data_IF_487010394245
#
_entry.id   IF_487010394245
#
_cell.length_a   1.000
_cell.length_b   1.000
_cell.length_c   1.000
_cell.angle_alpha   90.00
_cell.angle_beta   90.00
_cell.angle_gamma   90.00
#
_symmetry.space_group_name_H-M   'P 1'
#
loop_
_entity.id
_entity.type
_entity.pdbx_description
1 polymer ?
#
# COMPACT_ATOMS: atom_id res chain seq x y z
N UNK A 1 -2.45 2.62 2.89
CA UNK A 1 -2.69 0.51 3.07
C UNK A 1 -1.68 -0.04 2.01
N UNK A 2 -0.81 0.03 2.13
CA UNK A 2 -0.04 -0.47 0.74
C UNK A 2 0.68 -1.48 0.41
N UNK A 3 0.30 -2.80 0.94
CA UNK A 3 -0.11 -3.29 -0.33
C UNK A 3 -0.72 -4.78 0.23
N UNK A 4 -2.65 -4.85 -0.78
CA UNK A 4 -3.09 -5.98 0.00
C UNK A 4 -3.13 -6.83 -1.11
N UNK A 5 -2.61 -8.19 -0.56
CA UNK A 5 -2.92 -9.25 -2.21
C UNK A 5 -4.23 -9.35 -1.57
N UNK A 6 -5.60 -9.65 -2.73
CA UNK A 6 -6.48 -10.44 -2.42
C UNK A 6 -6.21 -11.99 -2.98
N UNK A 7 -6.76 -13.36 -2.71
CA UNK A 7 -6.58 -14.73 -2.90
C UNK A 7 -7.97 -14.47 -4.23
N UNK A 8 -7.27 -14.34 -5.90
CA UNK A 8 -8.37 -14.94 -6.72
C UNK A 8 -9.33 -15.74 -6.65
N UNK A 9 -8.69 -17.13 -6.49
CA UNK A 9 -9.02 -18.17 -7.28
C UNK A 9 -9.04 -19.69 -5.78
N UNK A 10 -8.48 -18.92 -4.96
CA UNK A 10 -8.53 -20.03 -3.53
C UNK A 10 -9.03 -19.11 -2.38
N UNK A 11 -9.20 -19.71 -1.28
CA UNK A 11 -9.99 -18.91 -0.33
C UNK A 11 -8.51 -18.56 0.75
N UNK A 12 -7.24 -19.04 0.51
CA UNK A 12 -6.37 -18.68 1.61
C UNK A 12 -4.79 -18.00 0.78
N UNK A 13 -4.16 -17.46 1.12
CA UNK A 13 -2.80 -17.26 0.14
C UNK A 13 -1.88 -18.45 0.07
N UNK A 14 -1.94 -18.99 1.42
CA UNK A 14 -1.04 -20.20 1.27
C UNK A 14 -1.49 -21.23 -0.04
N UNK A 15 -2.83 -21.19 -0.30
CA UNK A 15 -3.59 -22.32 -1.14
C UNK A 15 -3.53 -21.73 -2.85
N UNK A 16 -3.17 -20.34 -2.71
CA UNK A 16 -3.02 -19.38 -3.96
C UNK A 16 -2.05 -19.74 -4.69
N UNK A 17 -0.87 -19.62 -3.45
CA UNK A 17 0.37 -19.53 -3.98
C UNK A 17 1.33 -21.16 -3.95
N UNK A 18 0.37 -21.66 -2.68
CA UNK A 18 0.55 -23.19 -3.69
C UNK A 18 -0.18 -23.56 -5.11
N UNK A 19 -1.08 -23.40 -5.28
CA UNK A 19 -1.36 -23.21 -6.73
C UNK A 19 -0.73 -22.79 -8.00
N UNK A 20 0.04 -22.06 -7.53
CA UNK A 20 0.77 -21.39 -8.62
C UNK A 20 1.87 -22.30 -8.44
N UNK A 21 2.75 -22.67 -7.30
CA UNK A 21 3.84 -23.73 -7.35
C UNK A 21 3.85 -24.91 -8.07
N UNK A 22 2.28 -25.27 -8.26
CA UNK A 22 2.01 -26.87 -8.65
C UNK A 22 2.35 -27.00 -10.33
N UNK A 23 1.68 -25.63 -10.74
CA UNK A 23 1.91 -25.50 -11.93
C UNK A 23 3.17 -24.74 -12.92
N UNK A 24 4.05 -24.27 -11.63
CA UNK A 24 5.38 -24.02 -12.00
C UNK A 24 6.68 -24.72 -10.57
N UNK A 25 6.54 -25.76 -10.45
CA UNK A 25 7.34 -26.15 -8.84
C UNK A 25 8.66 -25.93 -9.15
N UNK A 26 9.09 -25.27 -10.25
CA UNK A 26 10.71 -24.89 -10.47
C UNK A 26 10.97 -23.73 -10.11
N UNK A 27 9.96 -22.67 -10.09
CA UNK A 27 9.60 -21.36 -9.59
C UNK A 27 10.62 -21.14 -8.28
N UNK A 28 11.33 -19.88 -8.36
CA UNK A 28 11.93 -19.34 -7.32
C UNK A 28 11.30 -18.33 -6.51
N UNK A 29 10.61 -17.92 -6.92
CA UNK A 29 9.45 -16.90 -6.86
C UNK A 29 7.85 -16.99 -7.90
N UNK A 30 6.96 -16.00 -6.94
CA UNK A 30 5.75 -15.99 -7.81
C UNK A 30 5.72 -14.39 -7.93
N UNK A 31 5.68 -13.61 -9.08
CA UNK A 31 5.34 -12.53 -9.28
C UNK A 31 4.34 -12.09 -9.36
N UNK A 32 3.40 -10.58 -8.18
CA UNK A 32 2.62 -10.54 -8.73
C UNK A 32 2.06 -8.96 -9.51
N UNK A 33 1.69 -8.78 -10.60
CA UNK A 33 1.49 -7.33 -10.94
C UNK A 33 0.77 -6.77 -10.03
N UNK A 34 0.81 -4.80 -9.58
CA UNK A 34 0.47 -4.57 -8.96
C UNK A 34 -0.01 -3.17 -9.29
N UNK A 35 -1.65 -2.70 -9.03
CA UNK A 35 -2.34 -1.60 -9.50
C UNK A 35 -2.16 -0.81 -8.20
N UNK A 36 -1.98 0.66 -8.67
CA UNK A 36 -2.22 1.60 -7.90
C UNK A 36 -3.54 1.87 -7.66
N UNK A 37 -4.20 2.23 -6.52
CA UNK A 37 -5.57 2.82 -6.24
C UNK A 37 -5.66 4.02 -5.47
N UNK A 38 -6.59 5.06 -6.12
CA UNK A 38 -6.30 5.91 -4.57
C UNK A 38 -8.20 6.05 -4.27
N UNK A 39 -8.23 6.61 -2.53
CA UNK A 39 -9.49 6.57 -2.03
C UNK A 39 -9.78 8.10 -1.45
N UNK A 40 -10.64 8.47 -1.36
CA UNK A 40 -11.28 9.63 -0.84
C UNK A 40 -12.00 9.42 0.60
N UNK A 41 -10.71 10.31 1.62
CA UNK A 41 -11.75 10.18 2.81
C UNK A 41 -12.72 11.35 2.99
N UNK A 42 -14.07 11.19 3.18
CA UNK A 42 -15.18 12.16 3.44
C UNK A 42 -16.11 12.06 2.42
N UNK A 43 -15.87 11.84 1.46
CA UNK A 43 -16.65 12.04 -0.09
C UNK A 43 -18.20 11.95 0.61
N UNK A 44 -19.19 12.57 -0.28
CA UNK A 44 -20.19 12.98 -0.17
C UNK A 44 -21.49 11.58 -0.75
N UNK A 45 -21.57 10.79 0.23
CA UNK A 45 -22.18 9.41 -0.23
C UNK A 45 -21.21 8.48 0.08
N UNK A 46 -20.40 8.56 0.35
CA UNK A 46 -19.38 7.80 0.95
C UNK A 46 -18.38 8.15 2.03
N UNK A 47 -18.79 7.69 3.67
CA UNK A 47 -18.40 8.14 4.88
C UNK A 47 -16.45 7.87 5.18
N UNK A 48 -15.74 7.85 4.39
CA UNK A 48 -14.07 7.74 4.60
C UNK A 48 -13.96 8.12 5.86
N UNK A 49 -13.62 7.91 6.67
CA UNK A 49 -13.62 7.99 8.42
C UNK A 49 -12.56 8.97 8.65
N UNK A 50 -12.98 10.18 9.39
CA UNK A 50 -11.96 10.68 10.05
C UNK A 50 -11.20 10.31 11.70
N UNK A 51 -12.27 9.28 11.96
CA UNK A 51 -12.20 8.76 13.25
C UNK A 51 -12.47 7.04 12.55
N UNK A 52 -11.71 6.47 13.95
CA UNK A 52 -11.86 5.10 13.26
C UNK A 52 -13.21 4.57 14.15
N UNK A 53 -13.81 5.29 14.41
CA UNK A 53 -15.20 4.77 14.93
C UNK A 53 -16.03 4.96 13.54
N UNK A 54 -15.92 5.57 12.77
CA UNK A 54 -16.30 5.71 11.43
C UNK A 54 -15.80 4.70 10.43
N UNK A 55 -14.48 4.72 10.72
CA UNK A 55 -14.17 3.80 9.52
C UNK A 55 -14.95 2.38 9.19
N UNK A 56 -15.07 2.54 7.82
CA UNK A 56 -15.99 0.87 7.02
C UNK A 56 -15.03 0.61 5.78
N UNK A 57 -14.64 -0.56 6.11
CA UNK A 57 -13.96 -1.61 4.80
C UNK A 57 -14.73 -1.44 3.60
N UNK A 58 -16.11 -1.72 3.48
CA UNK A 58 -17.21 -1.92 2.46
C UNK A 58 -17.00 -0.55 1.77
N UNK A 59 -17.15 0.47 2.93
CA UNK A 59 -17.19 2.05 2.09
C UNK A 59 -15.80 1.84 1.87
N UNK A 60 -14.81 1.97 2.51
CA UNK A 60 -13.28 2.43 1.33
C UNK A 60 -13.29 1.77 0.32
N UNK A 61 -13.48 0.41 -0.14
CA UNK A 61 -13.03 -0.86 -1.17
C UNK A 61 -14.64 -0.45 -2.56
N UNK A 62 -15.61 -0.01 -1.84
CA UNK A 62 -16.60 0.75 -2.68
C UNK A 62 -16.24 1.95 -3.26
N UNK A 63 -15.02 2.78 -2.65
CA UNK A 63 -15.01 3.96 -2.97
C UNK A 63 -13.47 3.99 -3.73
N UNK A 64 -12.52 2.75 -4.09
CA UNK A 64 -11.21 2.89 -4.61
C UNK A 64 -11.91 3.08 -6.08
N UNK A 65 -10.24 4.09 -6.48
CA UNK A 65 -10.54 4.50 -8.32
C UNK A 65 -9.21 3.76 -8.49
N UNK A 66 -9.19 3.35 -9.58
CA UNK A 66 -8.11 2.65 -9.67
C UNK A 66 -6.99 3.02 -10.75
N UNK A 67 -5.95 3.17 -10.96
CA UNK A 67 -5.10 3.54 -12.55
C UNK A 67 -4.91 2.85 -13.02
N UNK A 68 -4.86 3.67 -14.79
CA UNK A 68 -5.03 2.40 -15.88
C UNK A 68 -3.73 1.57 -15.72
N UNK A 69 -2.86 1.83 -15.32
CA UNK A 69 -1.27 1.47 -15.32
C UNK A 69 -1.03 0.29 -14.17
N UNK A 70 -0.69 -0.69 -14.73
CA UNK A 70 0.26 -2.10 -13.72
C UNK A 70 1.50 -1.23 -13.39
N UNK A 71 1.95 -1.26 -12.69
CA UNK A 71 3.22 -1.08 -11.91
C UNK A 71 3.68 -2.08 -11.72
N UNK A 72 6.02 -1.81 -10.88
CA UNK A 72 6.27 -3.23 -10.88
C UNK A 72 5.69 -3.87 -9.73
N UNK A 73 5.38 -4.76 -9.29
CA UNK A 73 4.68 -6.07 -8.62
C UNK A 73 5.30 -6.05 -7.45
N UNK A 74 4.72 -7.45 -6.45
CA UNK A 74 5.74 -7.39 -5.12
C UNK A 74 5.46 -9.44 -5.39
N UNK A 75 6.46 -9.48 -4.94
CA UNK A 75 6.97 -11.16 -5.15
C UNK A 75 6.98 -11.55 -3.84
N UNK A 76 6.39 -13.03 -4.27
CA UNK A 76 6.26 -14.47 -2.87
C UNK A 76 7.15 -15.14 -3.43
N UNK A 77 8.16 -15.48 -2.36
CA UNK A 77 9.46 -16.54 -2.44
C UNK A 77 9.31 -17.53 -1.82
N UNK A 78 10.44 -18.11 -2.30
CA UNK A 78 10.75 -19.41 -1.67
C UNK A 78 12.34 -19.31 -1.17
N UNK A 79 11.96 -19.25 0.16
CA UNK A 79 13.23 -18.85 0.98
C UNK A 79 14.61 -19.72 0.72
N UNK A 80 14.50 -21.28 0.03
CA UNK A 80 15.35 -22.37 -0.29
C UNK A 80 15.72 -22.17 -1.27
N UNK A 81 15.09 -21.04 -2.41
CA UNK A 81 16.13 -20.82 -3.88
C UNK A 81 16.11 -19.90 -3.98
N UNK A 82 15.33 -18.56 -3.35
CA UNK A 82 15.36 -16.96 -3.68
C UNK A 82 16.95 -16.21 -3.37
N UNK A 83 17.74 -16.18 -4.11
CA UNK A 83 19.22 -15.82 -4.10
C UNK A 83 19.21 -14.25 -4.29
N UNK A 84 18.76 -13.58 -3.56
CA UNK A 84 18.14 -12.32 -3.95
C UNK A 84 17.27 -11.62 -2.14
N UNK A 85 17.70 -10.48 -2.03
CA UNK A 85 17.16 -9.46 -0.86
C UNK A 85 16.21 -8.60 -1.64
N UNK A 86 16.27 -8.38 -2.83
CA UNK A 86 14.96 -7.48 -3.41
C UNK A 86 13.83 -8.08 -3.71
N UNK A 87 12.70 -7.23 -3.32
CA UNK A 87 11.24 -7.87 -3.18
C UNK A 87 10.28 -7.18 -3.93
N UNK A 88 11.03 -6.35 -4.91
CA UNK A 88 9.99 -5.64 -5.95
C UNK A 88 10.70 -5.84 -7.24
N UNK A 89 10.56 -7.05 -7.84
CA UNK A 89 10.96 -7.12 -8.96
C UNK A 89 12.66 -7.42 -9.21
N UNK A 90 13.17 -8.23 -8.92
CA UNK A 90 15.08 -8.96 -8.95
C UNK A 90 14.98 -9.13 -10.00
N UNK A 91 16.45 -8.55 -10.72
CA UNK A 91 16.77 -8.94 -12.05
C UNK A 91 17.95 -10.08 -11.61
N UNK A 92 18.22 -10.83 -10.27
CA UNK A 92 19.30 -11.99 -9.99
C UNK A 92 18.16 -12.56 -9.47
N UNK A 93 16.49 -12.66 -10.03
CA UNK A 93 15.21 -13.97 -10.22
C UNK A 93 15.54 -14.23 -11.74
N UNK A 94 16.00 -15.18 -12.42
CA UNK A 94 15.75 -15.18 -13.61
C UNK A 94 14.23 -16.51 -13.80
N UNK A 95 13.79 -17.15 -12.87
CA UNK A 95 13.35 -18.05 -12.77
C UNK A 95 11.73 -17.87 -11.97
N UNK A 96 11.24 -16.98 -12.41
CA UNK A 96 10.17 -16.14 -11.72
C UNK A 96 8.79 -16.82 -12.71
N UNK A 97 7.56 -17.35 -11.68
CA UNK A 97 6.55 -17.35 -12.15
C UNK A 97 5.84 -15.62 -12.52
N UNK A 98 5.11 -15.02 -13.49
CA UNK A 98 4.71 -13.75 -13.43
C UNK A 98 2.94 -13.93 -13.24
N UNK A 99 2.17 -13.27 -12.43
CA UNK A 99 1.12 -13.42 -12.46
C UNK A 99 0.71 -11.83 -13.00
N UNK A 100 0.67 -11.67 -13.91
CA UNK A 100 0.23 -10.29 -14.98
C UNK A 100 -1.25 -9.50 -14.74
N UNK A 101 -2.08 -10.23 -14.31
CA UNK A 101 -3.68 -9.88 -13.41
C UNK A 101 -2.94 -9.14 -12.30
N UNK A 102 -3.44 -8.10 -12.10
CA UNK A 102 -3.38 -7.35 -10.94
C UNK A 102 -4.09 -8.12 -9.94
N UNK A 103 -3.70 -8.52 -8.54
CA UNK A 103 -4.21 -9.03 -7.17
C UNK A 103 -4.16 -8.15 -6.32
N UNK A 104 -3.19 -7.55 -6.35
CA UNK A 104 -2.23 -6.91 -5.05
C UNK A 104 -3.29 -5.12 -5.60
N UNK A 105 -3.57 -4.66 -4.30
CA UNK A 105 -4.44 -3.76 -4.36
C UNK A 105 -3.43 -2.61 -3.47
N UNK A 106 -2.70 -1.73 -3.88
CA UNK A 106 -2.02 -0.92 -3.64
C UNK A 106 -2.59 0.19 -3.48
N UNK A 107 -3.17 0.93 -2.31
CA UNK A 107 -3.64 1.36 -1.99
C UNK A 107 -2.62 2.76 -1.26
N UNK A 108 -1.90 3.96 -2.16
CA UNK A 108 -1.40 4.68 -1.89
C UNK A 108 -1.87 6.33 -1.39
N UNK A 109 -2.69 6.84 -2.09
CA UNK A 109 -3.76 8.24 -2.15
C UNK A 109 -4.58 7.80 -1.08
N UNK A 110 -4.48 8.45 0.32
CA UNK A 110 -5.71 9.21 1.35
C UNK A 110 -5.75 10.30 0.97
N UNK A 111 -7.02 10.54 -0.20
CA UNK A 111 -7.32 12.60 -0.33
C UNK A 111 -8.26 12.57 1.26
N UNK A 112 -7.78 13.85 1.06
CA UNK A 112 -8.50 14.41 2.61
C UNK A 112 -9.48 15.42 1.92
N UNK A 113 -10.81 15.50 1.98
CA UNK A 113 -11.88 16.05 1.81
C UNK A 113 -11.64 18.33 1.77
N UNK A 114 -11.10 18.13 3.31
CA UNK A 114 -11.19 19.24 3.48
C UNK A 114 -9.14 19.96 3.28
N UNK A 115 -8.40 19.14 2.93
CA UNK A 115 -7.44 19.10 2.93
C UNK A 115 -6.92 19.60 1.51
N UNK A 116 -5.45 20.48 1.86
CA UNK A 116 -4.91 20.97 0.67
C UNK A 116 -4.58 20.04 -0.62
N UNK A 117 -4.29 18.49 0.04
CA UNK A 117 -4.53 17.17 -1.01
C UNK A 117 -2.77 17.34 -2.23
N UNK A 118 -1.98 18.25 -2.06
CA UNK A 118 -0.77 19.12 -2.92
C UNK A 118 0.03 17.70 -3.45
N UNK A 119 -0.28 16.89 -2.30
CA UNK A 119 0.29 15.43 -3.11
C UNK A 119 0.37 14.85 -4.46
N UNK A 120 -0.92 15.15 -4.47
CA UNK A 120 -1.66 15.06 -5.96
C UNK A 120 -1.14 15.81 -6.82
N UNK A 121 -0.20 17.01 -6.93
CA UNK A 121 0.64 17.39 -7.77
C UNK A 121 1.76 17.23 -8.35
N UNK A 122 2.27 16.58 -7.75
CA UNK A 122 3.49 15.85 -7.53
C UNK A 122 3.48 14.93 -8.29
N UNK A 123 3.00 14.28 -7.97
CA UNK A 123 2.36 12.62 -9.06
C UNK A 123 0.92 12.75 -9.60
N UNK A 124 1.27 12.85 -10.88
CA UNK A 124 0.29 13.21 -11.86
C UNK A 124 -0.38 11.69 -12.21
N UNK A 125 -0.93 11.08 -11.76
CA UNK A 125 -1.38 9.70 -12.32
C UNK A 125 -2.93 9.76 -12.38
N UNK A 126 -3.82 9.27 -13.28
CA UNK A 126 -5.19 8.93 -13.70
C UNK A 126 -5.34 7.62 -12.71
N UNK A 127 -6.42 7.70 -12.26
CA UNK A 127 -7.54 6.99 -11.51
C UNK A 127 -9.14 7.00 -12.55
N UNK A 128 -9.71 5.64 -12.64
CA UNK A 128 -10.71 5.75 -13.32
C UNK A 128 -12.08 4.51 -12.17
N UNK A 129 -12.30 4.00 -12.84
CA UNK A 129 -13.42 3.11 -12.00
C UNK A 129 -12.30 2.05 -11.64
N UNK A 130 -13.27 1.48 -10.45
CA UNK A 130 -12.64 0.53 -9.72
C UNK A 130 -12.13 -0.98 -10.37
N UNK A 131 -11.22 -1.64 -11.11
CA UNK A 131 -10.50 -2.63 -12.07
C UNK A 131 -9.61 -3.67 -11.23
N UNK A 132 -10.45 -4.20 -9.84
CA UNK A 132 -9.74 -5.26 -9.60
C UNK A 132 -11.11 -5.88 -9.02
N UNK A 133 -10.51 -7.34 -8.86
CA UNK A 133 -11.73 -8.79 -8.31
C UNK A 133 -11.07 -8.96 -7.06
N UNK A 134 -12.19 -8.60 -6.36
CA UNK A 134 -12.18 -8.29 -4.46
C UNK A 134 -13.42 -9.58 -4.49
N UNK A 135 -13.23 -10.49 -3.22
CA UNK A 135 -14.23 -11.14 -3.13
C UNK A 135 -15.60 -10.80 -2.56
N UNK A 136 -16.67 -10.49 -2.08
CA UNK A 136 -17.25 -9.85 -1.30
C UNK A 136 -17.44 -10.40 0.06
N UNK A 137 -17.08 -11.92 0.33
CA UNK A 137 -16.92 -12.72 1.49
C UNK A 137 -16.01 -11.84 2.04
N UNK A 138 -14.56 -11.86 1.34
CA UNK A 138 -13.18 -11.27 2.01
C UNK A 138 -13.57 -9.70 2.69
N UNK A 139 -14.26 -8.98 1.72
CA UNK A 139 -14.86 -7.64 2.07
C UNK A 139 -15.42 -7.46 3.48
N UNK A 140 -16.45 -8.81 3.54
CA UNK A 140 -17.65 -8.71 4.57
C UNK A 140 -16.58 -9.17 5.89
N UNK A 141 -15.53 -10.31 5.62
CA UNK A 141 -14.78 -11.12 6.88
C UNK A 141 -14.14 -9.76 7.64
N UNK A 142 -13.56 -9.05 6.72
CA UNK A 142 -12.32 -7.76 6.67
C UNK A 142 -13.33 -6.75 7.89
N UNK A 143 -14.50 -6.57 7.59
CA UNK A 143 -15.29 -5.34 8.29
C UNK A 143 -15.89 -6.23 9.80
N UNK A 144 -16.40 -7.24 9.39
CA UNK A 144 -16.46 -8.32 10.67
C UNK A 144 -15.88 -8.07 11.88
N UNK A 145 -14.49 -8.40 11.31
CA UNK A 145 -13.13 -8.29 12.13
C UNK A 145 -12.79 -7.03 12.77
N UNK A 146 -12.64 -6.09 12.12
CA UNK A 146 -13.06 -4.88 12.08
C UNK A 146 -13.86 -3.95 13.54
N UNK A 147 -15.24 -4.22 12.80
CA UNK A 147 -16.20 -4.11 14.01
C UNK A 147 -15.80 -4.81 15.62
N UNK A 148 -15.73 -5.56 15.75
CA UNK A 148 -15.05 -6.67 16.57
C UNK A 148 -13.68 -5.64 17.26
N UNK A 149 -12.99 -5.41 16.45
CA UNK A 149 -11.73 -4.92 17.11
C UNK A 149 -12.23 -3.56 17.70
N UNK A 150 -13.06 -2.52 16.97
CA UNK A 150 -13.09 -1.47 17.69
C UNK A 150 -14.05 -1.43 18.87
N UNK A 151 -15.29 -2.37 18.93
CA UNK A 151 -15.35 -2.75 20.24
C UNK A 151 -14.70 -2.84 22.02
N UNK A 152 -13.65 -3.31 21.43
CA UNK A 152 -12.52 -3.67 22.40
C UNK A 152 -12.01 -2.18 22.98
N UNK A 153 -11.96 -2.27 24.46
CA UNK A 153 -11.84 -1.41 25.42
C UNK A 153 -10.53 -0.06 25.30
N UNK A 154 -9.82 -1.02 24.86
CA UNK A 154 -8.30 -0.57 24.93
C UNK A 154 -7.86 0.45 23.47
N UNK A 155 -8.67 -0.24 22.69
CA UNK A 155 -8.89 0.25 20.85
C UNK A 155 -9.68 1.30 20.75
N UNK A 156 -11.07 1.32 21.48
CA UNK A 156 -11.66 2.60 22.05
C UNK A 156 -10.72 3.59 22.26
N UNK A 157 -10.38 3.24 23.54
CA UNK A 157 -9.45 4.69 24.22
C UNK A 157 -8.61 5.23 23.24
N UNK A 158 -7.62 4.33 22.57
CA UNK A 158 -6.26 4.58 21.30
C UNK A 158 -7.02 5.75 20.47
N UNK A 159 -7.97 4.76 19.73
CA UNK A 159 -8.65 5.60 18.68
C UNK A 159 -8.87 6.65 18.86
N UNK A 160 -9.32 7.32 20.10
CA UNK A 160 -9.68 8.36 20.53
C UNK A 160 -8.17 9.78 20.47
N UNK A 161 -7.53 8.96 20.65
CA UNK A 161 -5.61 9.56 20.35
C UNK A 161 -4.89 9.67 19.05
N UNK A 162 -5.55 8.69 18.19
CA UNK A 162 -5.46 9.20 16.55
C UNK A 162 -5.52 9.95 15.98
N UNK A 163 -4.45 10.89 15.32
CA UNK A 163 -4.11 12.27 14.73
C UNK A 163 -5.08 12.00 13.46
N UNK A 164 -5.56 13.20 13.57
CA UNK A 164 -6.58 13.57 12.61
C UNK A 164 -6.25 13.80 11.25
N UNK A 165 -4.87 14.06 11.28
CA UNK A 165 -4.40 14.71 10.19
C UNK A 165 -2.62 14.00 9.94
N UNK A 166 -2.69 13.97 8.45
CA UNK A 166 -1.27 13.61 7.89
C UNK A 166 -0.07 14.23 8.12
N UNK A 167 0.00 14.85 8.70
CA UNK A 167 1.08 16.06 9.00
C UNK A 167 2.52 15.30 8.27
N UNK A 168 2.77 14.26 8.31
CA UNK A 168 4.10 13.91 8.59
C UNK A 168 4.30 13.24 6.42
N UNK A 169 2.88 12.48 6.49
CA UNK A 169 2.98 12.31 4.95
C UNK A 169 3.78 12.69 3.63
N UNK A 170 3.39 14.36 3.75
CA UNK A 170 3.63 14.65 2.63
C UNK A 170 4.70 15.39 2.51
N UNK A 171 5.35 15.11 3.93
CA UNK A 171 7.29 15.79 3.75
C UNK A 171 7.53 14.50 3.58
N UNK A 172 7.59 13.20 4.60
CA UNK A 172 8.02 11.79 4.26
C UNK A 172 8.19 11.51 2.74
N UNK A 173 6.53 11.55 2.07
CA UNK A 173 6.39 11.34 0.86
C UNK A 173 7.16 12.16 -0.59
N UNK A 174 7.49 13.41 -0.03
CA UNK A 174 8.22 14.78 -0.69
C UNK A 174 9.64 14.15 -0.64
N UNK A 175 10.52 13.67 0.68
CA UNK A 175 11.83 12.96 0.73
C UNK A 175 12.02 12.16 0.33
N UNK A 176 11.44 11.43 0.14
CA UNK A 176 11.12 9.76 -0.27
C UNK A 176 11.24 10.17 -2.22
N UNK A 177 10.57 10.83 -2.79
CA UNK A 177 10.19 11.13 -4.14
C UNK A 177 11.47 12.06 -4.35
N UNK A 178 11.93 13.01 -3.64
CA UNK A 178 13.42 13.45 -4.00
C UNK A 178 14.75 12.67 -3.72
N UNK A 179 14.69 11.55 -3.04
CA UNK A 179 15.40 10.61 -2.50
C UNK A 179 15.56 9.44 -3.26
N UNK A 180 14.82 8.91 -3.86
CA UNK A 180 14.58 7.71 -4.61
C UNK A 180 13.97 7.54 -6.04
N UNK A 181 12.82 8.44 -6.12
CA UNK A 181 12.18 9.03 -7.39
C UNK A 181 12.49 9.66 -8.24
N UNK A 182 13.09 11.33 -8.08
CA UNK A 182 13.38 11.90 -8.61
C UNK A 182 14.23 11.65 -9.80
N UNK A 183 15.31 10.98 -9.57
CA UNK A 183 16.43 10.55 -10.52
C UNK A 183 16.00 9.53 -11.58
N UNK A 184 15.37 9.00 -10.58
CA UNK A 184 14.70 7.69 -11.44
C UNK A 184 13.18 8.25 -12.86
N UNK A 185 12.35 8.94 -12.14
CA UNK A 185 11.28 9.67 -13.25
C UNK A 185 11.56 11.08 -14.26
N UNK A 186 13.15 11.38 -13.68
CA UNK A 186 13.75 12.54 -14.53
C UNK A 186 14.59 12.50 -15.25
N UNK A 187 15.08 10.93 -15.85
CA UNK A 187 15.90 10.62 -17.00
C UNK A 187 16.99 10.76 -16.64
N UNK A 188 17.29 11.04 -15.03
CA UNK A 188 19.07 11.36 -15.11
C UNK A 188 19.45 10.07 -14.44
N UNK A 189 20.87 9.53 -15.11
CA UNK A 189 21.88 8.27 -14.96
C UNK A 189 22.28 8.97 -14.00
N UNK A 190 22.41 7.97 -12.68
CA UNK A 190 23.39 7.45 -11.86
C UNK A 190 22.69 7.98 -10.82
N UNK A 191 22.82 7.32 -9.74
CA UNK A 191 22.48 7.63 -8.52
C UNK A 191 21.83 6.59 -7.35
N UNK A 192 21.25 5.28 -7.50
CA UNK A 192 20.97 4.41 -6.96
C UNK A 192 22.06 3.80 -6.17
N UNK A 193 22.27 4.54 -4.62
CA UNK A 193 22.95 4.27 -3.39
C UNK A 193 21.68 3.23 -2.96
N UNK A 194 22.29 2.83 -1.57
CA UNK A 194 21.28 1.82 -0.88
C UNK A 194 20.35 2.99 -0.18
N UNK A 195 18.92 3.00 -0.55
CA UNK A 195 18.09 3.66 -0.42
C UNK A 195 17.97 3.50 1.30
N UNK A 196 17.72 4.90 2.07
CA UNK A 196 17.32 5.40 3.40
C UNK A 196 16.66 6.23 3.73
N UNK A 197 16.32 6.28 4.62
CA UNK A 197 15.21 7.63 5.33
C UNK A 197 16.35 8.41 6.30
N UNK A 198 17.64 8.08 5.85
CA UNK A 198 18.78 8.73 6.94
C UNK A 198 18.37 10.48 6.40
N UNK A 199 18.61 10.32 5.45
CA UNK A 199 18.75 11.82 4.38
C UNK A 199 17.26 12.41 4.50
N UNK A 200 16.49 11.99 5.25
CA UNK A 200 14.82 12.83 5.62
C UNK A 200 15.20 13.73 6.98
N UNK A 201 14.65 14.85 6.72
CA UNK A 201 14.85 15.65 7.93
C UNK A 201 13.32 15.79 8.49
N UNK A 202 12.68 15.35 9.52
CA UNK A 202 11.35 15.84 10.02
C UNK A 202 11.26 16.26 10.70
N UNK A 203 10.27 17.94 10.96
CA UNK A 203 10.11 18.37 11.61
C UNK A 203 9.80 18.10 12.89
N UNK A 204 10.44 18.54 14.06
CA UNK A 204 9.24 18.42 15.56
C UNK A 204 8.22 19.10 15.52
N UNK A 205 7.32 18.41 16.34
CA UNK A 205 5.79 19.40 16.98
C UNK A 205 6.35 19.27 18.19
N UNK A 206 5.41 20.49 18.59
CA UNK A 206 5.41 21.13 20.54
C UNK A 206 4.99 19.97 21.12
N UNK A 207 3.27 19.51 20.07
CA UNK A 207 2.47 18.44 20.66
C UNK A 207 2.98 17.04 20.89
N UNK A 208 3.75 16.81 19.68
CA UNK A 208 4.30 15.46 19.70
C UNK A 208 5.89 15.54 19.77
N UNK A 209 6.24 14.66 21.44
CA UNK A 209 7.68 14.59 21.16
C UNK A 209 8.18 13.51 20.19
N UNK A 210 8.53 13.27 18.99
CA UNK A 210 9.11 12.27 18.40
C UNK A 210 10.78 12.50 18.94
N UNK A 211 10.86 11.57 20.07
CA UNK A 211 12.40 11.83 19.98
C UNK A 211 13.41 11.01 19.01
N UNK A 212 14.11 12.24 18.46
CA UNK A 212 15.12 12.01 18.16
C UNK A 212 16.52 11.31 18.82
N UNK A 213 16.54 10.05 19.08
CA UNK A 213 17.76 9.39 19.62
C UNK A 213 18.89 9.11 18.68
N UNK A 214 19.72 10.03 18.34
CA UNK A 214 21.15 10.08 17.91
C UNK A 214 22.05 10.90 18.50
N UNK A 215 23.61 10.36 19.25
CA UNK A 215 24.24 11.22 19.67
C UNK A 215 25.26 12.00 18.22
#
# INVERSE_FOLDING_TARGET
MDDILFPKNYPTYLEEFRAEWLVDPTSNSIYYGRREHEFMKGWEGVSVAETLAEFNFVDLVSSLLSSPTVKRGKVVVRPDRYHSTWIHYSWHDLNRREILSPNLVHVQRPLQKNGSNKITETWKMEFGSFNETIKQEDIEAIEEDMKLMKELPNISKISQKIPKSDFYLPIVFDCYYKAFYGAAFDNKPGGFGCPNADLCELPQREEYRCVQYWP
#
